data_IF_922670303914
#
_entry.id   IF_922670303914
#
_cell.length_a   1.000
_cell.length_b   1.000
_cell.length_c   1.000
_cell.angle_alpha   90.00
_cell.angle_beta   90.00
_cell.angle_gamma   90.00
#
_symmetry.space_group_name_H-M   'P 1'
#
loop_
_entity.id
_entity.type
_entity.pdbx_description
1 polymer ?
#
# COMPACT_ATOMS: atom_id res chain seq x y z
N UNK A 1 23.42 -2.99 -2.54
CA UNK A 1 23.10 -2.00 -1.62
C UNK A 1 21.00 -1.81 -2.31
N UNK A 2 20.30 -2.44 -1.37
CA UNK A 2 18.60 -2.42 -1.83
C UNK A 2 17.96 -1.09 -1.57
N UNK A 3 17.79 -0.33 -3.10
CA UNK A 3 17.07 1.30 -2.33
C UNK A 3 15.77 0.85 -2.14
N UNK A 4 15.28 0.38 -0.76
CA UNK A 4 13.31 0.14 -0.90
C UNK A 4 12.74 1.32 -0.83
N UNK A 5 12.66 2.07 -1.98
CA UNK A 5 11.95 3.20 -2.41
C UNK A 5 10.73 2.69 -1.82
N UNK A 6 9.98 3.59 -0.51
CA UNK A 6 8.86 3.48 -0.24
C UNK A 6 7.50 3.20 -0.74
N UNK A 7 6.42 2.52 -1.23
CA UNK A 7 5.54 2.17 -2.14
C UNK A 7 4.95 3.52 -1.91
N UNK A 8 4.33 4.35 -2.98
CA UNK A 8 3.83 5.51 -2.79
C UNK A 8 1.91 4.85 -3.94
N UNK A 9 1.13 6.14 -3.00
CA UNK A 9 -0.45 5.48 -3.61
C UNK A 9 -0.85 6.92 -4.08
N UNK A 10 -1.63 6.31 -4.93
CA UNK A 10 -2.81 7.73 -5.29
C UNK A 10 -4.30 7.46 -5.54
N UNK A 11 -4.85 8.06 -4.39
CA UNK A 11 -6.24 7.79 -4.37
C UNK A 11 -6.85 8.82 -5.21
N UNK A 12 -8.21 8.16 -6.37
CA UNK A 12 -8.65 9.41 -7.16
C UNK A 12 -10.43 8.45 -6.20
N UNK A 13 -11.44 9.64 -6.98
CA UNK A 13 -12.75 9.26 -7.10
C UNK A 13 -13.08 10.05 -8.07
N UNK A 14 -14.07 9.58 -8.71
CA UNK A 14 -14.37 10.09 -10.45
C UNK A 14 -13.87 10.85 -11.23
N UNK A 15 -12.50 10.52 -10.96
CA UNK A 15 -11.32 10.85 -12.14
C UNK A 15 -10.08 11.93 -11.48
N UNK A 16 -10.91 12.38 -10.17
CA UNK A 16 -9.83 13.74 -10.04
C UNK A 16 -9.29 12.85 -8.47
N UNK A 17 -8.03 13.68 -8.63
CA UNK A 17 -7.34 12.63 -7.47
C UNK A 17 -7.50 13.59 -5.78
N UNK A 18 -7.88 12.46 -5.20
CA UNK A 18 -8.15 13.04 -3.47
C UNK A 18 -7.00 13.26 -2.62
N UNK A 19 -5.92 12.35 -3.02
CA UNK A 19 -4.25 11.98 -2.30
C UNK A 19 -3.36 11.39 -2.98
N UNK A 20 -2.32 11.85 -2.72
CA UNK A 20 -1.11 11.74 -3.01
C UNK A 20 -0.05 11.27 -1.59
N UNK A 21 0.19 10.05 -1.43
CA UNK A 21 0.84 10.06 -0.01
C UNK A 21 2.06 8.69 -0.67
N UNK A 22 2.56 8.48 0.59
CA UNK A 22 3.33 7.07 0.75
C UNK A 22 2.80 6.11 1.74
N UNK A 23 2.80 5.03 1.45
CA UNK A 23 2.40 4.10 2.13
C UNK A 23 3.58 3.54 3.21
N UNK A 24 3.39 3.70 4.32
CA UNK A 24 3.99 3.31 5.23
C UNK A 24 4.30 2.09 5.91
N UNK A 25 3.02 1.38 5.55
CA UNK A 25 2.47 -0.38 5.42
C UNK A 25 1.84 -0.54 4.58
N UNK A 26 2.28 -1.72 3.95
CA UNK A 26 1.38 -2.31 2.99
C UNK A 26 1.93 -3.66 3.02
N UNK A 27 0.40 -4.45 2.67
CA UNK A 27 0.03 -5.68 2.38
C UNK A 27 -1.07 -6.44 2.03
N UNK A 28 -1.29 -7.29 1.51
CA UNK A 28 -2.36 -7.94 0.36
C UNK A 28 -3.79 -7.39 1.18
N UNK A 29 -3.79 -6.76 2.21
CA UNK A 29 -5.30 -6.68 3.06
C UNK A 29 -5.26 -5.11 2.99
N UNK A 30 -4.05 -4.76 2.38
CA UNK A 30 -4.64 -2.49 2.52
C UNK A 30 -3.37 -2.26 3.24
N UNK A 31 -3.19 -0.72 3.11
CA UNK A 31 -2.00 -0.28 3.53
C UNK A 31 -2.41 0.93 4.87
N UNK A 32 -1.24 1.31 5.21
CA UNK A 32 -1.63 2.46 6.47
C UNK A 32 -0.51 3.85 5.23
N UNK A 33 -1.25 5.09 5.39
CA UNK A 33 -0.72 6.10 5.26
C UNK A 33 -0.87 7.14 6.80
N UNK A 34 0.15 8.14 6.30
CA UNK A 34 0.02 8.93 7.52
C UNK A 34 -0.54 10.21 6.44
N UNK A 35 -0.84 11.08 6.91
CA UNK A 35 -1.91 12.13 6.35
C UNK A 35 -2.39 13.52 7.32
N UNK A 36 -1.94 14.59 6.72
CA UNK A 36 -2.70 16.61 7.54
C UNK A 36 -4.13 15.50 7.89
N UNK A 37 -4.17 15.70 9.15
CA UNK A 37 -6.02 15.94 9.38
C UNK A 37 -6.35 16.59 8.56
N UNK A 38 -6.30 17.85 8.72
CA UNK A 38 -6.98 18.86 7.45
C UNK A 38 -7.27 18.17 6.00
N UNK A 39 -6.85 16.90 6.11
CA UNK A 39 -7.43 16.34 4.38
C UNK A 39 -8.30 15.47 4.37
N UNK A 40 -8.68 15.16 6.25
CA UNK A 40 -9.51 13.72 6.30
C UNK A 40 -11.10 14.59 6.07
N UNK A 41 -11.18 15.15 5.63
CA UNK A 41 -12.98 15.74 5.16
C UNK A 41 -12.68 15.56 3.55
N UNK A 42 -11.65 15.11 2.92
CA UNK A 42 -11.50 14.86 1.75
C UNK A 42 -12.02 13.53 2.12
N UNK A 43 -11.83 12.24 3.03
CA UNK A 43 -12.40 11.25 2.51
C UNK A 43 -13.89 10.59 3.09
N UNK A 44 -14.63 11.67 2.96
CA UNK A 44 -15.77 11.80 3.78
C UNK A 44 -16.84 12.14 2.62
N UNK A 45 -18.13 11.36 2.61
CA UNK A 45 -19.16 12.00 1.43
C UNK A 45 -20.19 12.87 1.74
N UNK A 46 -21.26 13.48 1.84
CA UNK A 46 -21.64 14.57 1.51
C UNK A 46 -22.79 14.35 2.74
N UNK A 47 -22.95 12.83 3.62
CA UNK A 47 -23.47 12.62 4.47
C UNK A 47 -22.47 12.39 5.80
N UNK A 48 -20.99 12.53 5.68
CA UNK A 48 -20.03 12.31 6.28
C UNK A 48 -19.66 11.07 6.64
N UNK A 49 -20.11 10.18 5.80
CA UNK A 49 -19.39 9.01 5.85
C UNK A 49 -17.74 8.49 5.09
N UNK A 50 -17.12 7.88 6.19
CA UNK A 50 -16.23 7.26 5.14
C UNK A 50 -16.36 6.56 3.78
N UNK A 51 -15.82 6.83 2.21
CA UNK A 51 -16.60 6.43 1.12
C UNK A 51 -15.20 5.44 0.44
N UNK A 52 -15.46 4.80 -0.64
CA UNK A 52 -14.47 4.27 -1.34
C UNK A 52 -13.97 5.21 -2.41
N UNK A 53 -12.77 4.47 -2.71
CA UNK A 53 -11.64 5.56 -3.71
C UNK A 53 -10.83 4.34 -4.41
N UNK A 54 -10.96 4.58 -5.92
CA UNK A 54 -9.83 4.02 -6.55
C UNK A 54 -8.72 4.30 -6.09
N UNK A 55 -7.88 3.12 -5.97
CA UNK A 55 -6.09 3.46 -5.77
C UNK A 55 -5.26 2.82 -6.97
N UNK A 56 -4.36 3.58 -6.91
CA UNK A 56 -2.71 3.03 -7.64
C UNK A 56 -1.85 3.09 -6.63
N UNK A 57 -1.18 1.72 -6.37
CA UNK A 57 -0.34 1.83 -5.56
C UNK A 57 0.92 1.55 -6.65
N UNK A 58 1.82 2.35 -6.45
CA UNK A 58 3.42 2.22 -7.16
C UNK A 58 4.21 1.41 -6.11
N UNK A 59 4.83 0.38 -6.08
CA UNK A 59 5.85 -0.80 -6.00
C UNK A 59 6.93 -0.33 -7.17
N UNK A 60 8.30 -0.34 -6.01
CA UNK A 60 9.60 -0.41 -6.80
C UNK A 60 10.14 -1.20 -6.23
N UNK A 61 9.99 -2.41 -6.90
CA UNK A 61 11.10 -4.12 -5.96
C UNK A 61 12.14 -4.39 -7.29
N UNK A 62 12.45 -5.38 -6.62
CA UNK A 62 13.48 -6.09 -7.85
C UNK A 62 13.45 -5.86 -8.99
N UNK A 63 11.82 -6.54 -9.40
CA UNK A 63 11.88 -6.74 -11.15
C UNK A 63 11.33 -5.38 -11.41
N UNK A 64 11.42 -4.37 -11.02
CA UNK A 64 11.29 -3.16 -11.59
C UNK A 64 10.06 -2.09 -10.93
N UNK A 65 9.65 -1.33 -11.14
CA UNK A 65 8.29 -0.41 -11.13
C UNK A 65 7.08 -1.60 -11.41
N UNK A 66 5.84 -1.66 -10.62
CA UNK A 66 4.77 -1.87 -11.00
C UNK A 66 3.70 -1.17 -10.45
N UNK A 67 2.69 -0.80 -10.99
CA UNK A 67 0.98 -0.58 -10.43
C UNK A 67 0.71 -0.95 -10.31
N UNK A 68 -0.01 -1.06 -8.87
CA UNK A 68 -1.28 -1.97 -8.57
C UNK A 68 -2.72 -0.93 -8.25
N UNK A 69 -3.59 -1.28 -9.16
CA UNK A 69 -4.94 -0.87 -9.00
C UNK A 69 -5.92 -0.96 -8.56
N UNK A 70 -6.80 -0.69 -8.00
CA UNK A 70 -8.41 -1.17 -7.15
C UNK A 70 -8.97 -0.53 -6.69
N UNK A 71 -10.22 -0.67 -5.23
CA UNK A 71 -10.52 0.19 -5.01
C UNK A 71 -10.66 -0.03 -3.39
N UNK A 72 -10.29 0.99 -2.43
CA UNK A 72 -10.17 1.01 -1.35
C UNK A 72 -10.99 1.51 -0.58
N UNK A 73 -11.57 1.43 0.85
CA UNK A 73 -12.22 2.20 1.98
C UNK A 73 -11.03 2.35 3.12
N UNK A 74 -11.86 3.73 3.98
CA UNK A 74 -11.17 3.92 5.08
C UNK A 74 -11.85 2.35 6.06
N UNK A 75 -10.65 1.76 6.92
CA UNK A 75 -11.07 1.13 7.90
C UNK A 75 -10.81 1.26 9.01
N UNK A 76 -10.20 2.17 9.17
CA UNK A 76 -9.73 2.73 10.82
C UNK A 76 -8.85 4.10 10.46
N UNK A 77 -9.09 4.61 11.82
CA UNK A 77 -8.15 6.06 11.49
C UNK A 77 -7.92 6.37 13.53
N UNK A 78 -6.69 6.96 13.19
CA UNK A 78 -6.05 7.44 14.47
C UNK A 78 -5.43 8.72 14.63
N UNK A 79 -5.13 9.54 15.58
CA UNK A 79 -4.67 10.48 15.77
C UNK A 79 -3.12 10.42 15.65
N UNK A 80 -2.02 10.96 15.18
CA UNK A 80 -0.50 10.25 15.70
C UNK A 80 0.24 11.41 15.89
N UNK A 81 -0.47 12.94 15.50
CA UNK A 81 0.25 14.11 16.27
C UNK A 81 -0.78 15.12 16.54
N UNK A 82 -0.18 16.13 16.37
CA UNK A 82 -1.33 17.37 16.57
C UNK A 82 -1.90 17.74 15.33
N UNK A 83 -0.84 17.16 14.30
CA UNK A 83 -1.39 17.67 12.93
C UNK A 83 -1.24 16.67 11.72
N UNK A 84 -1.17 15.51 12.48
CA UNK A 84 -1.49 14.37 11.59
C UNK A 84 -2.19 12.79 12.02
N UNK A 85 -2.81 12.32 11.15
CA UNK A 85 -3.66 11.08 11.55
C UNK A 85 -2.87 10.08 10.54
N UNK A 86 -3.01 8.69 11.43
CA UNK A 86 -2.70 7.74 10.27
C UNK A 86 -4.14 7.13 9.94
N UNK A 87 -4.34 6.42 8.33
CA UNK A 87 -5.24 5.95 8.04
C UNK A 87 -4.87 4.70 7.69
N UNK A 88 -6.02 3.90 7.70
CA UNK A 88 -5.70 2.25 7.49
C UNK A 88 -6.45 1.95 6.59
N UNK A 89 -6.33 1.84 5.01
CA UNK A 89 -7.26 1.45 4.27
C UNK A 89 -7.36 0.01 3.66
N UNK A 90 -8.12 -0.51 3.59
CA UNK A 90 -8.61 -1.83 3.02
C UNK A 90 -8.78 -2.06 1.49
N UNK A 91 -8.51 -3.10 1.11
CA UNK A 91 -9.14 -3.06 -0.12
C UNK A 91 -10.51 -3.82 -0.44
N UNK A 92 -11.34 -2.98 -1.02
CA UNK A 92 -12.48 -3.49 -1.51
C UNK A 92 -12.62 -4.19 -2.90
N UNK A 93 -11.80 -3.90 -3.88
CA UNK A 93 -11.60 -4.50 -4.75
C UNK A 93 -10.37 -4.36 -5.30
N UNK A 94 -9.58 -5.68 -5.44
CA UNK A 94 -8.39 -6.10 -6.12
C UNK A 94 -8.17 -7.15 -7.07
N UNK A 95 -7.52 -7.23 -8.25
CA UNK A 95 -7.68 -8.74 -8.98
C UNK A 95 -6.60 -9.44 -8.83
N UNK A 96 -7.05 -10.77 -9.04
CA UNK A 96 -5.84 -11.85 -8.39
C UNK A 96 -4.38 -11.20 -8.96
N UNK A 97 -4.34 -11.11 -10.03
CA UNK A 97 -3.29 -10.61 -10.76
C UNK A 97 -2.71 -9.71 -9.56
N UNK A 98 -3.40 -8.29 -9.53
CA UNK A 98 -2.50 -7.22 -8.64
C UNK A 98 -1.94 -8.09 -7.38
N UNK A 99 -3.04 -9.16 -6.97
CA UNK A 99 -2.84 -9.52 -5.65
C UNK A 99 -1.35 -10.22 -5.80
N UNK A 100 -1.41 -11.20 -6.62
CA UNK A 100 0.04 -11.96 -7.12
C UNK A 100 0.98 -10.90 -7.31
N UNK A 101 1.28 -10.16 -7.77
CA UNK A 101 2.39 -8.72 -8.10
C UNK A 101 2.55 -7.79 -6.57
N UNK A 102 1.09 -7.98 -6.00
CA UNK A 102 2.16 -7.17 -4.29
C UNK A 102 3.01 -8.48 -3.70
N UNK A 103 1.70 -9.64 -3.98
CA UNK A 103 3.08 -10.65 -2.96
C UNK A 103 4.13 -10.86 -3.77
N UNK A 104 4.36 -10.97 -4.70
CA UNK A 104 5.89 -10.58 -5.55
C UNK A 104 6.96 -10.23 -4.98
N UNK A 105 6.40 -8.61 -4.93
CA UNK A 105 7.40 -7.62 -4.79
C UNK A 105 7.21 -7.38 -3.22
N UNK A 106 6.40 -7.85 -2.58
CA UNK A 106 6.48 -7.22 -1.22
C UNK A 106 7.73 -9.09 -0.36
N UNK A 107 7.16 -9.92 -1.38
CA UNK A 107 8.03 -11.03 -0.58
C UNK A 107 9.84 -10.25 -0.51
N UNK A 108 10.60 -10.53 0.32
CA UNK A 108 12.12 -10.27 0.26
C UNK A 108 12.37 -11.73 -0.77
N UNK A 109 13.31 -11.15 -1.78
CA UNK A 109 13.97 -12.42 -1.96
C UNK A 109 14.48 -13.40 -1.88
N UNK A 110 14.18 -14.39 -1.44
CA UNK A 110 14.66 -15.62 -0.45
C UNK A 110 16.30 -15.52 -1.40
N UNK A 111 16.80 -14.97 -0.31
CA UNK A 111 18.63 -15.47 -0.46
C UNK A 111 19.16 -16.70 -1.36
N UNK A 112 19.34 -16.79 -1.98
CA UNK A 112 19.81 -18.06 -2.75
C UNK A 112 20.96 -18.60 -2.15
N UNK A 113 21.33 -17.52 -1.30
CA UNK A 113 22.09 -18.27 -0.51
C UNK A 113 22.27 -19.74 0.84
N UNK A 114 21.00 -19.47 1.23
CA UNK A 114 20.41 -20.09 1.98
C UNK A 114 20.13 -21.58 2.19
N UNK A 115 20.10 -21.68 0.32
CA UNK A 115 20.01 -23.63 -0.03
C UNK A 115 21.07 -23.83 -0.05
N UNK A 116 22.52 -23.43 -0.05
CA UNK A 116 23.64 -24.28 -0.44
C UNK A 116 24.25 -23.80 0.40
N UNK A 117 23.92 -23.75 2.08
CA UNK A 117 24.18 -23.95 2.94
C UNK A 117 24.00 -25.45 3.42
N UNK A 118 22.51 -25.78 3.34
CA UNK A 118 21.66 -26.80 3.96
C UNK A 118 22.12 -28.38 2.81
N UNK A 119 22.59 -28.01 1.68
CA UNK A 119 23.05 -28.67 0.73
C UNK A 119 24.56 -29.69 1.11
N UNK A 120 25.12 -28.37 1.96
CA UNK A 120 26.81 -28.97 2.13
C UNK A 120 26.47 -29.56 3.54
N UNK A 121 25.83 -29.48 4.54
CA UNK A 121 25.83 -29.95 5.45
C UNK A 121 25.07 -31.76 5.15
N UNK A 122 24.31 -32.01 4.21
CA UNK A 122 23.95 -33.19 3.88
C UNK A 122 24.70 -34.74 3.31
N UNK A 123 26.20 -34.09 3.18
CA UNK A 123 27.32 -34.47 2.40
C UNK A 123 28.50 -35.02 3.59
#
# INVERSE_FOLDING_TARGET
MYHFVMPSVVLSKNDEVIFRGLCEQLSPLGFKCELPLSALDAFRDQCGRYTTFDVAVTLTGQHGRVTIDGEVGVHGLYRCSQTQCCVNFRYVKLSGENRRLMAEQLTPAQDSDNVAWLERKAQ
#
